data_IF_747382364431
#
_entry.id   IF_747382364431
#
_cell.length_a   1.000
_cell.length_b   1.000
_cell.length_c   1.000
_cell.angle_alpha   90.00
_cell.angle_beta   90.00
_cell.angle_gamma   90.00
#
_symmetry.space_group_name_H-M   'P 1'
#
loop_
_entity.id
_entity.type
_entity.pdbx_description
1 polymer ?
#
# COMPACT_ATOMS: atom_id res chain seq x y z
N UNK A 1 1.02 33.30 -8.56
CA UNK A 1 1.23 32.24 -7.72
C UNK A 1 0.67 31.31 -7.36
N UNK A 2 -0.70 31.70 -6.75
CA UNK A 2 -1.61 30.80 -6.40
C UNK A 2 -2.32 29.69 -7.32
N UNK A 3 -2.83 30.64 -8.47
CA UNK A 3 -3.76 30.08 -9.76
C UNK A 3 -2.57 29.50 -10.55
N UNK A 4 -1.12 29.50 -10.26
CA UNK A 4 0.09 28.61 -11.05
C UNK A 4 0.13 27.47 -10.81
N UNK A 5 0.34 27.38 -9.30
CA UNK A 5 0.56 26.30 -8.89
C UNK A 5 -1.05 25.41 -9.00
N UNK A 6 -2.49 26.09 -9.40
CA UNK A 6 -3.61 24.88 -9.49
C UNK A 6 -3.25 24.81 -10.76
N UNK A 7 -3.36 25.91 -12.00
CA UNK A 7 -3.05 25.31 -13.16
C UNK A 7 -1.93 24.41 -13.77
N UNK A 8 -0.83 24.59 -13.14
CA UNK A 8 0.08 23.21 -12.99
C UNK A 8 -0.13 21.98 -12.68
N UNK A 9 -1.05 21.86 -11.47
CA UNK A 9 -1.36 21.01 -10.80
C UNK A 9 -2.70 20.39 -11.18
N UNK A 10 -3.57 21.37 -12.16
CA UNK A 10 -5.31 20.68 -12.09
C UNK A 10 -4.95 19.46 -12.48
N UNK A 11 -4.20 18.82 -13.31
CA UNK A 11 -4.82 16.91 -13.02
C UNK A 11 -4.34 16.47 -11.89
N UNK A 12 -3.70 16.93 -11.25
CA UNK A 12 -3.35 15.69 -9.94
C UNK A 12 -4.37 16.40 -8.96
N UNK A 13 -4.95 17.48 -9.02
CA UNK A 13 -6.36 18.10 -8.21
C UNK A 13 -7.39 17.16 -8.43
N UNK A 14 -7.70 16.94 -9.94
CA UNK A 14 -8.88 16.34 -10.22
C UNK A 14 -8.30 15.11 -10.00
N UNK A 15 -7.52 14.25 -9.92
CA UNK A 15 -7.29 13.10 -9.28
C UNK A 15 -7.35 12.53 -8.25
N UNK A 16 -6.97 13.35 -7.20
CA UNK A 16 -7.38 13.41 -5.70
C UNK A 16 -9.08 13.76 -5.75
N UNK A 17 -9.76 14.83 -6.21
CA UNK A 17 -10.76 14.81 -5.93
C UNK A 17 -11.64 13.79 -5.95
N UNK A 18 -11.41 12.87 -7.60
CA UNK A 18 -12.06 12.02 -8.28
C UNK A 18 -11.93 10.75 -7.30
N UNK A 19 -10.74 10.25 -6.87
CA UNK A 19 -10.30 9.67 -5.88
C UNK A 19 -10.35 9.53 -4.68
N UNK A 20 -10.76 10.76 -4.27
CA UNK A 20 -12.00 10.83 -2.83
C UNK A 20 -13.21 10.94 -2.83
N UNK A 21 -14.17 11.66 -3.84
CA UNK A 21 -15.32 11.11 -4.08
C UNK A 21 -15.41 9.46 -4.68
N UNK A 22 -14.32 8.61 -5.40
CA UNK A 22 -14.17 7.43 -4.95
C UNK A 22 -14.66 6.67 -3.92
N UNK A 23 -13.47 7.08 -2.88
CA UNK A 23 -13.86 6.49 -1.56
C UNK A 23 -14.94 6.91 -0.77
N UNK A 24 -15.43 7.93 -1.27
CA UNK A 24 -17.09 8.49 -0.60
C UNK A 24 -17.86 7.60 -0.86
N UNK A 25 -18.09 7.67 -2.60
CA UNK A 25 -19.08 6.41 -3.08
C UNK A 25 -18.93 5.30 -2.27
N UNK A 26 -17.71 4.77 -2.44
CA UNK A 26 -17.41 3.64 -2.44
C UNK A 26 -18.00 3.47 -0.14
N UNK A 27 -17.09 4.24 0.38
CA UNK A 27 -18.04 4.18 2.08
C UNK A 27 -19.73 4.14 2.32
N UNK A 28 -19.91 5.12 1.36
CA UNK A 28 -21.54 5.11 1.06
C UNK A 28 -22.34 3.81 0.58
N UNK A 29 -22.19 3.92 -0.46
CA UNK A 29 -21.86 2.12 -0.99
C UNK A 29 -22.29 0.89 0.17
N UNK A 30 -20.74 0.99 0.98
CA UNK A 30 -20.70 0.30 1.98
C UNK A 30 -21.59 0.54 3.24
N UNK A 31 -22.19 1.53 3.65
CA UNK A 31 -23.32 1.69 4.77
C UNK A 31 -24.84 0.98 4.40
N UNK A 32 -24.87 1.01 2.77
CA UNK A 32 -26.16 0.46 2.54
C UNK A 32 -25.99 -0.74 2.02
N UNK A 33 -25.14 -1.82 2.03
CA UNK A 33 -24.80 -3.28 1.74
C UNK A 33 -24.59 -3.92 2.73
N UNK A 34 -24.91 -5.28 2.68
CA UNK A 34 -24.75 -6.13 3.75
C UNK A 34 -23.03 -6.09 4.22
N UNK A 35 -22.76 -6.21 5.43
CA UNK A 35 -21.39 -6.22 6.37
C UNK A 35 -21.04 -7.49 6.17
N UNK A 36 -21.40 -8.76 5.62
CA UNK A 36 -20.90 -9.93 5.10
C UNK A 36 -19.77 -9.65 4.25
N UNK A 37 -20.16 -9.28 2.68
CA UNK A 37 -19.89 -9.98 1.48
C UNK A 37 -18.57 -8.11 1.51
N UNK A 38 -17.97 -8.40 2.68
CA UNK A 38 -16.66 -7.41 1.85
C UNK A 38 -15.50 -8.21 1.36
N UNK A 39 -15.70 -8.79 0.26
CA UNK A 39 -14.75 -9.31 -0.62
C UNK A 39 -13.37 -8.45 -0.44
N UNK A 40 -11.82 -9.89 -0.90
CA UNK A 40 -11.21 -9.44 -1.01
C UNK A 40 -10.76 -8.01 -2.21
N UNK A 41 -11.58 -8.39 -3.23
CA UNK A 41 -11.72 -7.28 -4.21
C UNK A 41 -12.43 -5.82 -3.88
N UNK A 42 -12.60 -5.71 -2.73
CA UNK A 42 -13.19 -4.49 -1.78
C UNK A 42 -11.45 -4.30 -1.28
N UNK A 43 -10.72 -4.90 -0.55
CA UNK A 43 -9.68 -4.02 0.16
C UNK A 43 -8.86 -3.98 -1.16
N UNK A 44 -8.34 -4.90 -2.13
CA UNK A 44 -7.97 -4.46 -3.08
C UNK A 44 -8.15 -3.16 -3.86
N UNK A 45 -9.74 -2.82 -4.30
CA UNK A 45 -9.95 -1.49 -4.77
C UNK A 45 -9.64 -0.29 -3.93
N UNK A 46 -9.87 -0.43 -2.75
CA UNK A 46 -9.63 0.63 -1.96
C UNK A 46 -8.12 0.88 -1.68
N UNK A 47 -6.99 -0.02 -1.70
CA UNK A 47 -5.75 -0.08 -1.65
C UNK A 47 -5.19 0.84 -2.99
N UNK A 48 -5.75 0.38 -3.95
CA UNK A 48 -5.20 1.05 -5.62
C UNK A 48 -5.87 2.84 -5.54
N UNK A 49 -7.00 2.88 -4.77
CA UNK A 49 -7.36 4.26 -4.68
C UNK A 49 -6.71 5.11 -3.51
N UNK A 50 -6.38 4.37 -2.86
CA UNK A 50 -4.98 5.51 -1.65
C UNK A 50 -3.65 5.31 -2.04
N UNK A 51 -3.12 4.27 -3.15
CA UNK A 51 -1.87 4.52 -3.68
C UNK A 51 -2.04 5.77 -4.92
N UNK A 52 -2.86 5.65 -5.86
CA UNK A 52 -3.12 6.91 -6.44
C UNK A 52 -3.42 8.18 -5.87
N UNK A 53 -3.69 8.16 -4.31
CA UNK A 53 -3.87 9.57 -4.37
C UNK A 53 -2.63 9.99 -3.11
N UNK A 54 -2.16 9.27 -2.88
CA UNK A 54 -0.51 9.33 -2.17
C UNK A 54 0.29 10.07 -3.16
N UNK A 55 0.34 9.53 -4.21
CA UNK A 55 1.31 9.92 -5.57
C UNK A 55 1.35 10.65 -5.92
N UNK A 56 -0.43 11.24 -6.38
CA UNK A 56 -0.65 12.27 -6.82
C UNK A 56 -0.31 13.45 -5.56
N UNK A 57 -0.97 13.31 -4.48
CA UNK A 57 -0.52 14.19 -3.24
C UNK A 57 1.66 14.46 -3.26
N UNK A 58 2.20 13.49 -3.65
CA UNK A 58 3.74 13.24 -3.72
C UNK A 58 4.01 14.51 -4.64
N UNK A 59 3.49 14.00 -5.69
CA UNK A 59 3.81 14.69 -6.94
C UNK A 59 3.31 15.99 -7.05
N UNK A 60 2.17 16.82 -5.95
CA UNK A 60 2.09 17.71 -6.38
C UNK A 60 3.15 18.62 -5.10
N UNK A 61 3.50 17.63 -3.99
CA UNK A 61 4.06 18.37 -3.08
C UNK A 61 6.03 18.53 -3.66
N UNK A 62 6.37 17.67 -4.07
CA UNK A 62 7.35 17.67 -4.89
C UNK A 62 7.75 18.92 -6.26
N UNK A 63 6.47 19.52 -6.97
CA UNK A 63 6.46 20.78 -7.65
C UNK A 63 6.60 21.57 -6.92
N UNK A 64 5.91 21.89 -5.23
CA UNK A 64 5.82 22.41 -4.52
C UNK A 64 7.02 23.01 -4.01
N UNK A 65 8.09 22.22 -3.33
CA UNK A 65 9.52 22.16 -3.59
C UNK A 65 10.04 22.23 -4.58
N UNK A 66 10.38 22.24 -5.06
CA UNK A 66 10.96 22.90 -6.97
C UNK A 66 10.71 24.18 -7.03
N UNK A 67 9.41 24.48 -6.98
CA UNK A 67 9.06 26.23 -7.57
C UNK A 67 9.50 26.83 -6.71
N UNK A 68 9.28 26.33 -4.99
CA UNK A 68 9.62 27.57 -4.20
C UNK A 68 10.66 27.84 -3.26
N UNK A 69 11.49 26.75 -4.08
CA UNK A 69 13.12 26.45 -3.78
C UNK A 69 13.28 25.98 -2.14
N UNK A 70 12.94 25.20 -1.58
CA UNK A 70 12.32 25.28 0.27
C UNK A 70 13.51 24.07 0.86
N UNK A 71 14.92 24.75 0.86
CA UNK A 71 16.04 24.23 1.34
C UNK A 71 15.89 23.13 2.59
N UNK A 72 14.98 22.98 3.43
CA UNK A 72 14.42 22.15 4.06
C UNK A 72 14.33 20.64 3.88
N UNK A 73 13.73 20.21 2.30
CA UNK A 73 12.98 18.64 2.17
C UNK A 73 13.33 18.81 0.75
N UNK A 74 14.10 17.86 0.71
CA UNK A 74 14.68 17.32 -0.92
C UNK A 74 13.44 16.01 -1.47
N UNK A 75 13.07 16.87 -2.81
CA UNK A 75 12.33 15.49 -3.46
C UNK A 75 12.26 14.49 -3.40
N UNK A 76 13.52 14.04 -3.29
CA UNK A 76 13.97 12.24 -3.00
C UNK A 76 13.24 12.12 -1.75
N UNK A 77 13.59 12.58 -1.11
CA UNK A 77 12.79 12.16 0.74
C UNK A 77 11.22 12.42 0.89
N UNK A 78 10.16 13.07 0.00
CA UNK A 78 9.44 12.78 0.20
C UNK A 78 8.78 11.49 -0.77
N UNK A 79 9.62 11.27 -1.99
CA UNK A 79 9.65 10.04 -2.72
C UNK A 79 9.35 8.92 -1.91
N UNK A 80 10.80 8.77 -1.50
CA UNK A 80 11.22 7.90 -0.19
C UNK A 80 10.10 7.53 1.12
N UNK A 81 9.35 8.82 1.38
CA UNK A 81 8.17 8.66 2.39
C UNK A 81 7.03 8.38 1.83
N UNK A 82 6.73 8.68 0.62
CA UNK A 82 5.52 8.21 0.00
C UNK A 82 5.48 6.68 -0.55
N UNK A 83 6.93 6.34 -1.20
CA UNK A 83 6.67 4.81 -1.22
C UNK A 83 6.76 3.73 -0.48
N UNK A 84 7.19 4.22 1.00
CA UNK A 84 7.34 3.81 2.20
C UNK A 84 6.05 3.43 2.34
N UNK A 85 5.13 4.69 2.92
CA UNK A 85 3.53 4.34 3.32
C UNK A 85 2.55 3.52 2.38
N UNK A 86 2.91 4.09 0.91
CA UNK A 86 2.23 3.02 0.18
C UNK A 86 2.72 1.24 0.57
N UNK A 87 3.60 1.12 0.75
CA UNK A 87 4.37 -0.25 1.40
C UNK A 87 3.94 -0.96 2.38
N UNK A 88 3.43 -0.05 3.51
CA UNK A 88 3.31 -0.13 4.85
C UNK A 88 1.46 -0.40 4.68
N UNK A 89 1.08 0.19 4.16
CA UNK A 89 -0.57 0.44 3.60
C UNK A 89 -1.18 -1.04 3.13
N UNK A 90 -0.14 -1.53 1.95
CA UNK A 90 -0.04 -2.68 1.42
C UNK A 90 0.08 -3.85 2.43
N UNK A 91 0.75 -4.19 3.07
CA UNK A 91 1.08 -5.00 4.48
C UNK A 91 -0.27 -4.83 5.31
N UNK A 92 -0.66 -3.51 5.60
CA UNK A 92 -1.72 -3.83 7.30
C UNK A 92 -3.00 -4.58 5.79
N UNK A 93 -3.35 -4.02 4.64
CA UNK A 93 -4.65 -4.35 4.14
C UNK A 93 -4.30 -5.97 3.77
N UNK A 94 -3.07 -6.53 3.59
CA UNK A 94 -2.72 -8.18 3.03
C UNK A 94 -3.28 -8.79 4.51
N UNK A 95 -2.45 -7.77 5.77
CA UNK A 95 -2.64 -8.64 7.19
C UNK A 95 -4.15 -8.44 7.65
N UNK A 96 -4.88 -7.84 7.20
CA UNK A 96 -6.23 -7.56 7.62
C UNK A 96 -7.04 -8.66 6.91
N UNK A 97 -6.59 -9.15 5.34
CA UNK A 97 -7.60 -9.72 4.39
C UNK A 97 -6.79 -11.35 4.91
N UNK A 98 -5.46 -11.99 5.29
CA UNK A 98 -5.42 -12.74 5.75
C UNK A 98 -6.32 -13.46 7.61
N UNK A 99 -6.24 -12.06 8.38
CA UNK A 99 -7.25 -12.54 9.37
C UNK A 99 -8.82 -12.76 9.00
N UNK A 100 -8.85 -12.19 7.96
CA UNK A 100 -10.46 -12.58 7.32
C UNK A 100 -10.20 -13.87 7.13
N UNK A 101 -9.92 -14.48 6.56
CA UNK A 101 -9.06 -15.81 5.96
C UNK A 101 -9.06 -16.60 6.82
N UNK A 102 -8.21 -16.65 7.44
CA UNK A 102 -8.15 -17.07 9.06
C UNK A 102 -9.78 -17.56 9.68
N UNK A 103 -10.56 -16.58 9.77
CA UNK A 103 -12.10 -16.47 10.74
C UNK A 103 -12.49 -17.40 9.38
N UNK A 104 -12.12 -17.50 8.17
CA UNK A 104 -13.09 -18.26 7.47
C UNK A 104 -12.81 -19.80 7.25
N UNK A 105 -11.42 -19.80 7.67
CA UNK A 105 -11.31 -21.57 7.98
C UNK A 105 -11.75 -22.13 9.25
N UNK A 106 -11.87 -21.18 10.06
CA UNK A 106 -12.34 -21.38 11.48
C UNK A 106 -13.89 -22.01 11.26
N UNK A 107 -14.14 -20.75 10.46
CA UNK A 107 -16.38 -21.20 10.56
C UNK A 107 -16.24 -22.43 9.43
N UNK A 108 -15.45 -22.93 8.58
CA UNK A 108 -15.32 -23.85 7.56
C UNK A 108 -14.73 -25.41 8.95
N UNK A 109 -14.91 -25.01 10.22
CA UNK A 109 -14.73 -26.43 10.74
C UNK A 109 -12.81 -26.64 10.78
N UNK A 110 -12.04 -26.05 10.24
CA UNK A 110 -10.89 -26.30 10.78
C UNK A 110 -10.75 -26.26 11.98
N UNK A 111 -9.32 -26.57 12.62
CA UNK A 111 -8.56 -26.27 13.61
C UNK A 111 -8.22 -25.07 13.90
N UNK A 112 -8.68 -24.52 14.61
CA UNK A 112 -8.32 -23.13 15.61
C UNK A 112 -6.96 -22.88 15.69
N UNK A 113 -5.94 -23.92 16.34
CA UNK A 113 -4.62 -23.71 16.48
C UNK A 113 -3.81 -23.61 15.14
N UNK A 114 -4.13 -24.41 14.12
CA UNK A 114 -3.68 -24.60 13.10
C UNK A 114 -3.98 -23.18 12.37
N UNK A 115 -4.89 -22.97 12.23
CA UNK A 115 -5.56 -21.99 11.27
C UNK A 115 -4.56 -20.55 11.77
N UNK A 116 -4.51 -20.11 12.79
CA UNK A 116 -3.69 -19.22 13.62
C UNK A 116 -1.96 -19.52 13.45
N UNK A 117 -1.60 -20.87 13.35
CA UNK A 117 0.06 -20.64 12.85
C UNK A 117 0.07 -21.01 11.66
N UNK A 118 -0.63 -20.69 10.61
CA UNK A 118 -0.89 -20.60 8.87
C UNK A 118 -0.67 -19.32 8.96
N UNK A 119 -1.71 -18.58 9.58
CA UNK A 119 -2.13 -17.45 9.34
C UNK A 119 -0.53 -16.43 9.13
N UNK A 120 0.28 -16.72 10.59
CA UNK A 120 1.89 -16.60 10.85
C UNK A 120 2.34 -16.96 9.91
N UNK A 121 2.69 -17.85 9.18
CA UNK A 121 3.75 -18.49 8.04
C UNK A 121 3.31 -17.33 7.34
N UNK A 122 1.83 -17.13 6.54
CA UNK A 122 1.79 -16.60 5.45
C UNK A 122 2.10 -15.21 5.22
N UNK A 123 1.98 -14.68 6.69
CA UNK A 123 2.23 -13.13 7.20
C UNK A 123 3.91 -12.98 7.09
N UNK A 124 4.83 -13.75 7.57
CA UNK A 124 6.09 -13.85 7.65
C UNK A 124 6.43 -13.72 6.08
N UNK A 125 5.97 -14.70 5.79
CA UNK A 125 6.71 -14.91 4.20
C UNK A 125 6.41 -13.48 3.26
N UNK A 126 4.88 -13.03 3.31
CA UNK A 126 4.69 -11.75 2.82
C UNK A 126 5.85 -10.76 2.96
N UNK A 127 6.09 -10.29 4.36
CA UNK A 127 6.76 -9.63 4.37
C UNK A 127 8.18 -9.76 4.52
N UNK A 128 8.85 -10.90 4.01
CA UNK A 128 10.34 -11.26 4.00
C UNK A 128 9.73 -11.18 1.73
N UNK A 129 9.13 -11.28 1.21
CA UNK A 129 8.89 -11.33 0.22
C UNK A 129 8.94 -9.55 -0.31
N UNK A 130 7.82 -8.88 0.60
CA UNK A 130 7.96 -7.61 0.29
C UNK A 130 8.92 -6.85 0.77
N UNK A 131 10.24 -7.50 1.25
CA UNK A 131 11.25 -7.08 1.85
C UNK A 131 12.56 -6.88 0.52
N UNK A 132 12.09 -8.53 0.59
CA UNK A 132 13.15 -8.40 -1.20
C UNK A 132 13.05 -7.90 -2.18
N UNK A 133 11.46 -7.40 -2.82
CA UNK A 133 11.31 -6.57 -3.48
C UNK A 133 10.82 -5.17 -3.61
N UNK A 134 10.83 -5.16 -2.47
CA UNK A 134 10.66 -3.38 -2.00
C UNK A 134 12.29 -2.70 -1.38
N UNK A 135 12.98 -3.77 -0.81
CA UNK A 135 13.90 -3.37 0.12
C UNK A 135 15.31 -2.45 -0.33
N UNK A 136 15.17 -2.05 -1.96
CA UNK A 136 16.26 -1.65 -2.52
C UNK A 136 15.74 -0.05 -2.32
N UNK A 137 14.67 0.48 -2.20
CA UNK A 137 13.78 1.76 -1.88
C UNK A 137 14.08 1.84 -0.64
N UNK A 138 14.29 1.29 0.24
CA UNK A 138 14.51 1.69 1.49
C UNK A 138 16.19 1.66 1.70
N UNK A 139 17.10 1.57 0.51
CA UNK A 139 18.56 1.68 0.48
C UNK A 139 19.44 0.28 1.04
N UNK A 140 18.43 -0.82 1.16
CA UNK A 140 19.35 -1.90 1.59
C UNK A 140 20.05 -1.98 0.02
N UNK A 141 21.13 -2.95 0.24
CA UNK A 141 21.69 -3.30 -0.82
C UNK A 141 21.04 -4.37 -2.08
N UNK A 142 21.27 -3.97 -3.17
CA UNK A 142 20.23 -4.92 -4.07
C UNK A 142 21.21 -6.24 -4.36
N UNK A 143 22.47 -6.24 -4.47
CA UNK A 143 23.67 -7.30 -4.45
C UNK A 143 22.78 -8.20 -3.48
N UNK A 144 22.88 -7.10 -2.03
CA UNK A 144 22.56 -8.61 -0.84
C UNK A 144 21.28 -9.26 -0.61
N UNK A 145 20.34 -8.52 -1.12
CA UNK A 145 18.80 -8.75 -1.13
C UNK A 145 18.94 -10.09 -2.55
N UNK A 146 19.32 -9.84 -3.06
CA UNK A 146 19.31 -10.90 -4.50
C UNK A 146 20.34 -12.17 -4.33
N UNK A 147 21.56 -12.28 -3.47
CA UNK A 147 22.20 -13.38 -2.79
C UNK A 147 21.25 -14.00 -1.60
N UNK A 148 20.77 -13.20 -0.44
CA UNK A 148 19.43 -13.79 0.27
C UNK A 148 18.43 -14.33 -0.56
N UNK A 149 17.97 -13.53 -1.39
CA UNK A 149 16.77 -14.59 -1.98
C UNK A 149 16.96 -15.51 -3.07
N UNK A 150 18.21 -15.61 -3.96
CA UNK A 150 18.55 -16.64 -4.31
C UNK A 150 18.89 -18.15 -3.55
N UNK A 151 19.36 -17.76 -2.41
CA UNK A 151 19.66 -18.75 -1.32
C UNK A 151 18.34 -19.45 -0.95
N UNK A 152 17.63 -18.26 -0.39
CA UNK A 152 16.25 -18.92 0.21
C UNK A 152 15.49 -19.37 -0.81
N UNK A 153 15.25 -19.17 -2.23
CA UNK A 153 15.01 -19.68 -3.02
C UNK A 153 15.11 -20.86 -3.75
N UNK A 154 16.74 -21.18 -3.61
CA UNK A 154 16.87 -22.74 -3.99
C UNK A 154 16.93 -23.75 -2.97
N UNK A 155 16.67 -22.80 -1.89
CA UNK A 155 16.22 -24.14 -0.38
C UNK A 155 14.89 -24.44 -0.43
N UNK A 156 13.68 -23.99 -1.14
CA UNK A 156 12.62 -23.46 -1.41
C UNK A 156 12.21 -24.12 -2.43
N UNK A 157 12.73 -24.40 -3.45
CA UNK A 157 12.93 -25.25 -4.95
C UNK A 157 12.88 -26.64 -4.81
#
# INVERSE_FOLDING_TARGET
MIAELFTNNALNLVIIFGSCAALILMSFWFRRGNRKRKGFLFHAVQFLIYTIIISAVGSIINYVIENYKLQFITPGVIDFICTSLIAVILTIKLFLLINQFEKQQIKKGRDITSARIMSRIIKITIIVVLVLLYGEHFGMSLSGLLTFGGIGGLAVG
#
